data_IF_244426354881
#
_entry.id   IF_244426354881
#
_cell.length_a   1.000
_cell.length_b   1.000
_cell.length_c   1.000
_cell.angle_alpha   90.00
_cell.angle_beta   90.00
_cell.angle_gamma   90.00
#
_symmetry.space_group_name_H-M   'P 1'
#
loop_
_entity.id
_entity.type
_entity.pdbx_description
1 polymer ?
#
# COMPACT_ATOMS: atom_id res chain seq x y z
N UNK A 1 17.08 -15.81 -5.81
CA UNK A 1 17.13 -14.00 -5.91
C UNK A 1 15.18 -13.51 -5.27
N UNK A 2 15.42 -12.84 -4.02
CA UNK A 2 14.26 -12.32 -3.95
C UNK A 2 13.69 -11.19 -4.40
N UNK A 3 12.75 -11.46 -5.39
CA UNK A 3 12.55 -10.79 -6.09
C UNK A 3 11.76 -9.76 -5.54
N UNK A 4 12.25 -8.14 -5.83
CA UNK A 4 11.83 -6.89 -5.06
C UNK A 4 10.77 -7.11 -5.54
N UNK A 5 9.40 -6.66 -4.87
CA UNK A 5 7.81 -6.31 -5.47
C UNK A 5 8.01 -4.87 -5.78
N UNK A 6 7.92 -4.39 -6.91
CA UNK A 6 8.31 -2.91 -7.48
C UNK A 6 6.70 -2.56 -7.90
N UNK A 7 5.81 -1.11 -7.53
CA UNK A 7 4.88 -0.65 -7.03
C UNK A 7 4.50 0.65 -7.42
N UNK A 8 3.88 1.21 -8.05
CA UNK A 8 3.43 2.86 -9.00
C UNK A 8 2.20 3.34 -8.18
N UNK A 9 2.91 4.92 -7.62
CA UNK A 9 1.74 5.37 -7.11
C UNK A 9 1.38 6.77 -7.94
N UNK A 10 0.57 7.35 -8.53
CA UNK A 10 1.26 8.23 -8.89
C UNK A 10 1.69 8.93 -10.60
N UNK A 11 2.16 7.63 -11.20
CA UNK A 11 3.31 7.51 -12.40
C UNK A 11 4.59 7.55 -11.76
N UNK A 12 4.56 7.23 -9.87
CA UNK A 12 6.15 7.07 -9.44
C UNK A 12 6.29 6.08 -9.09
N UNK A 13 7.55 5.10 -9.37
CA UNK A 13 7.53 3.82 -8.94
C UNK A 13 8.58 3.20 -7.41
N UNK A 14 8.13 2.21 -7.09
CA UNK A 14 8.32 2.36 -5.11
C UNK A 14 9.03 0.54 -5.07
N UNK A 15 10.13 0.68 -4.66
CA UNK A 15 10.67 -0.49 -4.62
C UNK A 15 10.02 -1.24 -2.92
N UNK A 16 9.49 -2.12 -2.82
CA UNK A 16 8.39 -2.77 -1.39
C UNK A 16 9.81 -3.21 -1.21
N UNK A 17 10.26 -3.01 0.46
CA UNK A 17 10.96 -3.41 1.42
C UNK A 17 10.39 -4.58 2.44
N UNK A 18 9.30 -3.71 2.85
CA UNK A 18 8.23 -4.33 3.76
C UNK A 18 6.92 -4.58 3.13
N UNK A 19 6.50 -5.43 2.77
CA UNK A 19 5.19 -5.96 2.34
C UNK A 19 4.12 -5.84 3.30
N UNK A 20 3.04 -5.27 2.65
CA UNK A 20 1.55 -5.21 3.02
C UNK A 20 1.26 -6.65 3.84
N UNK A 21 1.03 -6.34 5.09
CA UNK A 21 0.17 -7.94 5.69
C UNK A 21 -1.30 -8.13 5.70
N UNK A 22 -1.74 -8.73 6.65
CA UNK A 22 -3.20 -8.68 6.43
C UNK A 22 -3.85 -7.76 7.53
N UNK A 23 -2.75 -6.78 8.06
CA UNK A 23 -3.48 -6.07 8.87
C UNK A 23 -4.04 -4.60 8.56
N UNK A 24 -5.43 -4.59 8.77
CA UNK A 24 -6.20 -3.43 8.12
C UNK A 24 -6.31 -2.06 8.87
N UNK A 25 -6.16 -1.44 8.31
CA UNK A 25 -5.85 -0.01 8.97
C UNK A 25 -7.42 0.88 8.73
N UNK A 26 -7.77 1.42 9.89
CA UNK A 26 -8.92 2.04 9.45
C UNK A 26 -9.57 3.55 9.48
N UNK A 27 -9.46 4.45 8.63
CA UNK A 27 -9.73 5.77 8.82
C UNK A 27 -10.96 6.32 8.86
N UNK A 28 -11.30 6.93 9.43
CA UNK A 28 -12.82 7.70 9.94
C UNK A 28 -12.57 9.29 9.03
N UNK A 29 -12.78 9.36 8.21
CA UNK A 29 -12.77 11.12 7.85
C UNK A 29 -14.11 11.96 8.11
N UNK A 30 -13.91 12.77 9.54
CA UNK A 30 -14.97 13.74 9.43
C UNK A 30 -15.82 14.20 8.51
N UNK A 31 -17.20 13.60 8.48
CA UNK A 31 -17.93 13.77 7.14
C UNK A 31 -18.62 12.88 6.17
N UNK A 32 -17.84 12.21 6.20
CA UNK A 32 -18.12 10.39 5.49
C UNK A 32 -18.45 9.46 6.02
N UNK A 33 -20.04 9.48 5.80
CA UNK A 33 -20.44 7.81 6.78
C UNK A 33 -19.46 6.69 6.65
N UNK A 34 -18.87 5.94 5.97
CA UNK A 34 -18.16 5.18 5.91
C UNK A 34 -16.29 5.69 5.95
N UNK A 35 -15.74 4.36 6.64
CA UNK A 35 -14.73 4.65 7.08
C UNK A 35 -13.55 3.71 5.74
N UNK A 36 -12.82 4.38 6.00
CA UNK A 36 -11.65 3.99 4.46
C UNK A 36 -10.77 2.65 5.38
N UNK A 37 -10.55 1.41 4.64
CA UNK A 37 -9.95 0.68 5.05
C UNK A 37 -8.60 0.47 4.08
N UNK A 38 -7.67 0.41 4.52
CA UNK A 38 -6.08 0.22 3.53
C UNK A 38 -5.32 -0.98 4.21
N UNK A 39 -4.38 -1.29 3.54
CA UNK A 39 -3.49 -2.35 3.47
C UNK A 39 -2.10 -1.30 3.72
N UNK A 40 -1.26 -1.22 4.46
CA UNK A 40 0.33 -0.70 4.33
C UNK A 40 1.24 -1.39 4.66
N UNK A 41 1.90 -0.95 3.48
CA UNK A 41 3.46 -1.63 3.19
C UNK A 41 4.62 -0.50 3.06
N UNK A 42 5.62 -0.49 3.21
CA UNK A 42 6.87 0.15 2.99
C UNK A 42 7.87 -0.12 2.04
N UNK A 43 8.63 0.82 1.36
CA UNK A 43 9.68 0.95 0.48
C UNK A 43 10.65 2.55 0.39
N UNK A 44 11.28 2.53 -0.74
CA UNK A 44 11.64 3.42 -1.00
C UNK A 44 11.41 4.02 -2.72
N UNK A 45 11.58 5.06 -3.22
CA UNK A 45 11.42 5.87 -5.18
C UNK A 45 13.02 4.66 -4.99
N UNK A 46 12.12 4.06 -6.49
CA UNK A 46 13.24 3.36 -7.37
C UNK A 46 14.59 3.83 -7.44
N UNK A 47 14.25 5.19 -7.99
CA UNK A 47 15.17 6.04 -8.62
C UNK A 47 16.11 7.30 -7.57
N UNK A 48 15.39 6.77 -6.22
CA UNK A 48 15.29 7.28 -5.13
C UNK A 48 16.29 7.22 -4.00
N UNK A 49 16.58 8.44 -3.03
CA UNK A 49 17.23 7.40 -1.44
C UNK A 49 17.13 6.07 -1.14
N UNK A 50 17.45 5.04 -1.23
CA UNK A 50 17.37 4.22 -0.36
C UNK A 50 17.13 4.27 1.35
N UNK A 51 17.61 5.03 1.82
CA UNK A 51 17.29 5.55 3.25
C UNK A 51 15.99 6.68 3.65
N UNK A 52 15.20 7.17 2.32
CA UNK A 52 14.16 8.08 2.50
C UNK A 52 12.91 7.29 2.14
N UNK A 53 12.32 7.05 3.16
CA UNK A 53 11.19 5.13 3.49
C UNK A 53 10.15 5.84 3.45
N UNK A 54 9.00 5.60 2.66
CA UNK A 54 7.76 6.08 2.61
C UNK A 54 6.79 4.56 3.15
N UNK A 55 5.50 5.00 3.41
CA UNK A 55 4.33 4.04 3.91
C UNK A 55 3.53 4.39 2.28
N UNK A 56 3.16 2.86 1.77
CA UNK A 56 2.48 2.53 0.56
C UNK A 56 1.78 1.88 0.94
N UNK A 57 0.12 2.59 0.52
CA UNK A 57 -1.14 2.08 0.83
C UNK A 57 -2.03 1.64 -0.13
N UNK A 58 -2.65 0.76 0.20
CA UNK A 58 -3.72 -0.29 -0.91
C UNK A 58 -5.00 -0.09 -0.22
N UNK A 59 -5.72 0.64 -1.22
CA UNK A 59 -7.44 0.51 -0.04
C UNK A 59 -8.22 -0.97 -0.51
N UNK A 60 -8.59 -1.02 0.36
CA UNK A 60 -9.58 -2.58 0.18
C UNK A 60 -10.50 -2.49 -0.88
N UNK A 61 -10.27 -2.97 -2.20
CA UNK A 61 -10.95 -2.38 -3.42
C UNK A 61 -11.60 -4.02 -3.96
N UNK A 62 -11.31 -4.75 -3.31
CA UNK A 62 -11.02 -6.51 -3.82
C UNK A 62 -12.13 -7.20 -3.47
N UNK A 63 -12.29 -8.45 -2.64
CA UNK A 63 -13.02 -9.47 -2.05
C UNK A 63 -12.83 -9.86 -0.99
N UNK A 64 -13.66 -8.38 -0.49
CA UNK A 64 -13.26 -8.73 1.18
C UNK A 64 -14.20 -9.60 1.82
N UNK A 65 -14.96 -10.88 1.47
CA UNK A 65 -15.69 -11.68 1.86
C UNK A 65 -14.22 -13.01 2.05
N UNK A 66 -13.66 -12.89 1.52
CA UNK A 66 -12.41 -13.51 1.36
C UNK A 66 -11.50 -13.75 2.53
N UNK A 67 -10.82 -14.91 2.75
CA UNK A 67 -9.78 -15.16 3.89
C UNK A 67 -8.49 -15.01 3.55
N UNK A 68 -8.20 -15.50 1.90
CA UNK A 68 -6.92 -14.61 1.16
C UNK A 68 -7.07 -13.43 1.22
N UNK A 69 -6.19 -12.93 2.21
CA UNK A 69 -5.98 -11.21 2.42
C UNK A 69 -5.55 -10.46 0.78
N UNK A 70 -5.01 -11.43 0.22
CA UNK A 70 -4.38 -11.20 -0.75
C UNK A 70 -5.58 -11.13 -2.69
N UNK A 71 -6.54 -11.14 -2.09
CA UNK A 71 -7.79 -11.13 -2.69
C UNK A 71 -8.35 -9.86 -2.39
N UNK A 72 -8.23 -9.05 -1.35
CA UNK A 72 -8.45 -7.96 -1.07
C UNK A 72 -8.27 -6.67 -1.11
N UNK A 73 -7.36 -6.66 -1.98
CA UNK A 73 -6.96 -5.17 -3.13
C UNK A 73 -6.98 -6.17 -4.81
N UNK A 74 -7.33 -5.03 -5.56
CA UNK A 74 -7.38 -5.52 -7.00
C UNK A 74 -6.35 -5.58 -7.71
N UNK A 75 -5.50 -4.65 -7.53
CA UNK A 75 -4.34 -4.96 -8.57
C UNK A 75 -3.02 -4.54 -7.28
N UNK A 76 -2.28 -5.44 -6.64
CA UNK A 76 -0.76 -5.65 -5.99
C UNK A 76 0.09 -4.50 -6.93
N UNK A 77 0.28 -4.57 -8.13
CA UNK A 77 1.35 -3.23 -8.85
C UNK A 77 0.53 -1.65 -8.43
N UNK A 78 -0.13 -1.47 -8.84
CA UNK A 78 -0.65 0.12 -8.27
C UNK A 78 -0.78 -0.15 -6.94
N UNK A 79 -0.36 1.13 -5.79
CA UNK A 79 -0.92 1.81 -4.73
C UNK A 79 -1.40 2.86 -4.88
N UNK A 80 -2.49 3.18 -3.96
CA UNK A 80 -3.67 4.41 -3.86
C UNK A 80 -2.95 5.63 -3.22
N UNK A 81 -1.87 5.62 -2.77
CA UNK A 81 -1.01 6.34 -1.77
C UNK A 81 0.73 6.33 -1.69
N UNK A 82 1.48 7.32 -1.11
CA UNK A 82 2.47 7.24 -0.87
C UNK A 82 2.89 8.10 0.15
N UNK A 83 3.50 7.82 1.65
CA UNK A 83 3.61 9.31 2.17
C UNK A 83 4.72 8.92 2.47
N UNK A 84 5.76 9.90 2.34
CA UNK A 84 7.33 9.75 3.31
C UNK A 84 7.08 10.06 4.68
N UNK A 85 7.78 9.23 5.17
CA UNK A 85 8.44 8.72 6.68
C UNK A 85 9.41 9.77 6.99
N UNK A 86 8.98 10.37 8.42
CA UNK A 86 9.82 11.30 8.68
C UNK A 86 10.77 11.02 10.08
#
# INVERSE_FOLDING_TARGET
MDDKQIVTVDGTKYVVTEPATGEIYESTVMGVSEAIRTLNGKGYKLNGDPNKLYEIEWMLDGDLDSDDFSKWVKDWQTADAAFELN
#
